data_IF_142249832126
#
_entry.id   IF_142249832126
#
_cell.length_a   1.000
_cell.length_b   1.000
_cell.length_c   1.000
_cell.angle_alpha   90.00
_cell.angle_beta   90.00
_cell.angle_gamma   90.00
#
_symmetry.space_group_name_H-M   'P 1'
#
loop_
_entity.id
_entity.type
_entity.pdbx_description
1 polymer ?
#
# COMPACT_ATOMS: atom_id res chain seq x y z
N UNK A 1 -8.02 14.69 5.85
CA UNK A 1 -8.54 13.93 6.30
C UNK A 1 -8.36 12.25 5.44
N UNK A 2 -7.88 11.10 6.15
CA UNK A 2 -7.61 9.72 5.26
C UNK A 2 -8.63 9.30 4.60
N UNK A 3 -8.13 9.02 3.40
CA UNK A 3 -8.95 8.36 2.03
C UNK A 3 -9.49 6.91 2.35
N UNK A 4 -10.66 6.66 2.15
CA UNK A 4 -11.70 5.40 2.50
C UNK A 4 -11.53 4.65 1.09
N UNK A 5 -10.65 3.42 1.36
CA UNK A 5 -9.67 2.82 0.55
C UNK A 5 -10.96 1.29 0.84
N UNK A 6 -11.71 0.93 -0.59
CA UNK A 6 -12.02 -0.78 -0.38
C UNK A 6 -11.53 -1.52 -1.31
N UNK A 7 -11.14 -2.56 -0.49
CA UNK A 7 -10.61 -3.61 -1.35
C UNK A 7 -11.54 -4.61 -1.80
N UNK A 8 -11.76 -5.11 -3.15
CA UNK A 8 -12.25 -5.66 -3.19
C UNK A 8 -12.34 -7.05 -4.60
N UNK A 9 -12.59 -7.92 -4.71
CA UNK A 9 -11.71 -8.73 -5.90
C UNK A 9 -12.76 -10.48 -5.08
N UNK A 10 -12.42 -11.68 -6.22
CA UNK A 10 -12.85 -12.88 -5.69
C UNK A 10 -11.99 -12.97 -4.53
N UNK A 11 -12.23 -14.70 -4.12
CA UNK A 11 -11.58 -14.92 -2.89
C UNK A 11 -10.00 -15.54 -3.61
N UNK A 12 -8.93 -15.80 -2.92
CA UNK A 12 -7.39 -16.04 -2.78
C UNK A 12 -6.80 -15.31 -4.05
N UNK A 13 -7.33 -13.96 -4.21
CA UNK A 13 -6.55 -12.95 -5.30
C UNK A 13 -5.52 -12.10 -4.52
N UNK A 14 -5.52 -12.27 -3.31
CA UNK A 14 -4.70 -11.86 -2.14
C UNK A 14 -4.72 -10.43 -1.20
N UNK A 15 -6.41 -9.75 -1.53
CA UNK A 15 -7.26 -9.23 -0.91
C UNK A 15 -6.29 -9.07 0.58
N UNK A 16 -6.02 -10.34 1.31
CA UNK A 16 -5.99 -9.55 2.76
C UNK A 16 -4.23 -9.69 3.06
N UNK A 17 -4.04 -10.43 2.11
CA UNK A 17 -2.55 -9.80 1.81
C UNK A 17 -1.95 -8.28 1.75
N UNK A 18 -2.93 -8.06 0.54
CA UNK A 18 -2.68 -6.11 0.60
C UNK A 18 -2.77 -5.59 1.32
N UNK A 19 -4.08 -5.45 2.25
CA UNK A 19 -4.79 -5.27 3.44
C UNK A 19 -3.85 -4.75 4.30
N UNK A 20 -3.26 -6.04 4.77
CA UNK A 20 -2.16 -6.45 6.16
C UNK A 20 -0.75 -5.24 5.41
N UNK A 21 -0.95 -5.17 4.24
CA UNK A 21 0.71 -4.86 4.16
C UNK A 21 0.59 -3.10 3.85
N UNK A 22 -0.79 -2.62 3.89
CA UNK A 22 -1.19 -1.14 3.53
C UNK A 22 -1.69 -0.71 4.96
N UNK A 23 -2.18 -1.67 5.98
CA UNK A 23 -2.25 -1.65 7.37
C UNK A 23 -0.84 -1.57 8.38
N UNK A 24 -0.09 -2.30 7.76
CA UNK A 24 1.28 -2.03 8.30
C UNK A 24 1.52 -2.92 9.54
N UNK A 25 2.47 -2.75 9.82
CA UNK A 25 2.74 -3.31 11.78
C UNK A 25 1.57 -2.62 13.05
N UNK A 26 1.44 -1.70 12.86
CA UNK A 26 0.34 -1.32 13.36
C UNK A 26 -1.59 -2.09 13.24
N UNK A 27 -1.22 -3.09 13.38
CA UNK A 27 -2.66 -4.04 13.08
C UNK A 27 -3.46 -2.97 13.58
N UNK A 28 -5.10 -3.17 12.81
CA UNK A 28 -5.67 -3.01 13.36
C UNK A 28 -6.53 -3.13 14.75
N UNK A 29 -6.77 -1.52 15.31
CA UNK A 29 -7.97 -1.69 16.45
C UNK A 29 -9.18 -2.06 15.30
N UNK A 30 -9.68 -3.01 15.47
CA UNK A 30 -10.51 -3.40 15.43
C UNK A 30 -11.70 -2.53 16.39
N UNK A 31 -12.29 -1.61 15.69
CA UNK A 31 -13.25 -0.58 16.44
C UNK A 31 -14.58 -1.54 17.16
N UNK A 32 -14.46 -2.25 18.62
CA UNK A 32 -15.15 -3.19 19.00
C UNK A 32 -15.99 -2.17 19.48
N UNK A 33 -17.09 -1.41 18.19
CA UNK A 33 -18.27 -0.72 18.92
C UNK A 33 -19.47 -1.84 18.58
N UNK A 34 -20.21 -1.96 19.59
CA UNK A 34 -21.15 -2.57 19.92
C UNK A 34 -22.62 -1.85 18.92
N UNK A 35 -22.67 -2.80 17.81
CA UNK A 35 -23.64 -2.94 16.79
C UNK A 35 -23.26 -2.36 15.50
N UNK A 36 -21.84 -2.46 14.91
CA UNK A 36 -20.86 -2.53 13.73
C UNK A 36 -21.32 -4.02 13.80
N UNK A 37 -21.76 -4.91 12.13
CA UNK A 37 -21.54 -6.29 12.40
C UNK A 37 -20.27 -6.50 12.01
N UNK A 38 -19.56 -7.64 12.46
CA UNK A 38 -18.36 -8.26 12.59
C UNK A 38 -18.44 -8.57 11.17
N UNK A 39 -18.99 -8.47 10.46
CA UNK A 39 -18.61 -8.75 8.68
C UNK A 39 -17.88 -7.69 8.29
N UNK A 40 -16.86 -6.77 8.59
CA UNK A 40 -15.98 -5.71 7.85
C UNK A 40 -14.86 -5.81 8.71
N UNK A 41 -13.54 -6.05 8.18
CA UNK A 41 -12.45 -5.36 8.64
C UNK A 41 -12.44 -4.08 8.27
N UNK A 42 -12.35 -3.30 9.21
CA UNK A 42 -11.30 -1.71 8.88
C UNK A 42 -10.35 -1.80 9.90
N UNK A 43 -9.59 -0.77 8.84
CA UNK A 43 -7.83 -0.37 9.74
C UNK A 43 -7.23 0.79 9.20
N UNK A 44 -7.03 1.25 9.95
CA UNK A 44 -5.96 2.29 9.55
C UNK A 44 -4.97 1.94 8.42
N UNK A 45 -4.59 2.52 7.52
CA UNK A 45 -3.55 2.12 6.68
C UNK A 45 -2.29 3.53 6.40
N UNK A 46 -1.46 3.14 5.82
CA UNK A 46 -0.73 4.25 5.21
C UNK A 46 0.10 3.57 4.23
N UNK A 47 0.01 4.13 2.83
CA UNK A 47 0.74 4.01 1.73
C UNK A 47 1.90 5.36 1.51
N UNK A 48 3.09 5.30 1.31
CA UNK A 48 4.07 6.49 1.66
C UNK A 48 3.11 7.63 2.44
N UNK A 49 3.12 8.70 1.73
CA UNK A 49 2.72 9.77 3.16
C UNK A 49 0.74 10.07 2.91
N UNK A 50 -0.16 8.97 2.33
CA UNK A 50 -1.50 9.11 2.52
C UNK A 50 -1.25 8.38 3.45
N UNK A 51 -2.70 8.96 4.36
CA UNK A 51 -3.13 8.33 5.59
C UNK A 51 -4.70 7.36 4.97
N UNK A 52 -4.94 6.30 5.20
CA UNK A 52 -5.74 5.34 4.70
C UNK A 52 -6.88 4.77 5.64
N UNK A 53 -7.85 4.76 5.24
CA UNK A 53 -8.90 3.98 5.75
C UNK A 53 -9.17 3.16 4.98
N UNK A 54 -8.79 1.93 5.44
CA UNK A 54 -8.99 0.38 4.51
C UNK A 54 -10.56 -0.21 5.06
N UNK A 55 -11.12 -0.65 3.70
CA UNK A 55 -12.21 -1.64 4.20
C UNK A 55 -11.92 -3.20 3.64
N UNK A 56 -11.99 -4.25 4.36
CA UNK A 56 -11.79 -5.46 3.61
C UNK A 56 -12.62 -5.91 3.54
N UNK A 57 -12.80 -6.59 2.61
CA UNK A 57 -14.19 -7.60 2.03
C UNK A 57 -14.07 -9.19 2.20
N UNK A 58 -12.96 -9.14 2.86
CA UNK A 58 -12.52 -10.84 2.81
C UNK A 58 -12.94 -11.73 3.73
N UNK A 59 -14.13 -11.07 4.47
CA UNK A 59 -14.26 -11.94 5.86
C UNK A 59 -15.35 -13.71 5.52
N UNK A 60 -15.26 -14.01 4.34
CA UNK A 60 -16.59 -14.82 4.02
C UNK A 60 -15.85 -15.99 3.15
N UNK A 61 -14.63 -16.48 2.94
CA UNK A 61 -14.13 -17.40 2.58
C UNK A 61 -14.69 -18.97 2.91
N UNK A 62 -15.59 -18.90 3.46
CA UNK A 62 -15.48 -20.55 4.03
C UNK A 62 -17.25 -21.17 3.89
N UNK A 63 -18.28 -20.69 2.86
CA UNK A 63 -19.39 -21.20 2.56
C UNK A 63 -19.49 -21.46 0.95
N UNK A 64 -19.97 -22.66 1.11
CA UNK A 64 -20.41 -23.12 -0.32
C UNK A 64 -21.46 -23.32 -0.32
N UNK A 65 -22.45 -21.93 -1.07
CA UNK A 65 -23.66 -22.12 -1.06
C UNK A 65 -24.18 -20.96 -2.38
N UNK A 66 -25.05 -21.16 -3.07
CA UNK A 66 -25.97 -19.79 -4.01
C UNK A 66 -26.04 -18.89 -3.14
N UNK A 67 -26.57 -18.63 -2.14
CA UNK A 67 -26.02 -17.61 -1.36
C UNK A 67 -25.33 -17.06 -1.17
N UNK A 68 -23.78 -17.55 -1.25
CA UNK A 68 -22.38 -17.11 -0.71
C UNK A 68 -22.40 -15.82 -1.83
N UNK A 69 -22.78 -16.25 -3.02
CA UNK A 69 -22.65 -15.06 -4.41
C UNK A 69 -23.59 -13.82 -3.99
N UNK A 70 -24.30 -13.96 -3.33
CA UNK A 70 -25.33 -13.08 -3.23
C UNK A 70 -24.97 -12.37 -2.34
N UNK A 71 -24.18 -12.49 -1.44
CA UNK A 71 -23.83 -12.45 -0.10
C UNK A 71 -22.34 -11.43 -0.27
N UNK A 72 -21.80 -11.82 -1.52
CA UNK A 72 -20.45 -11.04 -1.56
C UNK A 72 -20.75 -9.80 -2.47
N UNK A 73 -22.02 -10.10 -3.20
CA UNK A 73 -22.15 -8.92 -4.18
C UNK A 73 -22.76 -7.79 -3.20
N UNK A 74 -23.87 -8.03 -2.15
CA UNK A 74 -24.05 -7.26 -1.16
C UNK A 74 -23.01 -6.40 -0.32
N UNK A 75 -21.76 -7.30 -0.31
CA UNK A 75 -20.66 -6.81 0.87
C UNK A 75 -20.05 -6.00 -0.28
N UNK A 76 -19.47 -6.34 -1.57
CA UNK A 76 -18.99 -5.77 -2.53
C UNK A 76 -20.03 -4.39 -2.72
N UNK A 77 -20.97 -4.57 -2.74
CA UNK A 77 -21.91 -3.23 -3.14
C UNK A 77 -21.81 -2.30 -1.79
N UNK A 78 -21.81 -2.07 -0.27
CA UNK A 78 -21.46 -2.05 0.20
C UNK A 78 -20.43 -1.47 0.53
N UNK A 79 -19.34 -1.73 0.63
CA UNK A 79 -17.88 -1.53 0.68
C UNK A 79 -17.44 -0.48 -0.68
N UNK A 80 -18.22 -0.62 -1.80
CA UNK A 80 -17.93 0.15 -2.72
C UNK A 80 -18.57 1.46 -2.51
N UNK A 81 -20.00 1.38 -1.78
CA UNK A 81 -20.29 2.75 -1.46
C UNK A 81 -19.68 3.40 -0.39
N UNK A 82 -19.62 2.85 0.45
CA UNK A 82 -18.96 3.33 1.75
C UNK A 82 -17.06 3.96 0.89
N UNK A 83 -16.60 4.05 -0.04
CA UNK A 83 -15.39 3.92 0.07
C UNK A 83 -15.43 5.65 -0.77
N UNK A 84 -14.28 6.11 -0.64
CA UNK A 84 -13.81 7.06 -1.79
C UNK A 84 -13.28 6.38 -3.04
N UNK A 85 -12.42 5.53 -2.67
CA UNK A 85 -11.68 4.84 -3.92
C UNK A 85 -11.68 3.26 -3.92
N UNK A 86 -12.25 2.59 -4.75
CA UNK A 86 -12.29 0.95 -4.97
C UNK A 86 -10.64 0.52 -5.31
N UNK A 87 -10.39 -0.23 -5.00
CA UNK A 87 -8.83 -1.26 -5.22
C UNK A 87 -9.93 -2.77 -5.80
N UNK A 88 -9.99 -2.77 -7.20
CA UNK A 88 -10.46 -4.31 -7.69
C UNK A 88 -9.19 -4.72 -7.97
N UNK A 89 -9.13 -5.48 -7.50
CA UNK A 89 -7.64 -6.59 -7.12
C UNK A 89 -8.26 -8.55 -7.75
N UNK A 90 -7.41 -8.42 -8.90
CA UNK A 90 -7.46 -10.01 -9.44
C UNK A 90 -6.30 -10.44 -9.10
N UNK A 91 -5.84 -12.05 -9.64
CA UNK A 91 -5.05 -12.67 -9.64
C UNK A 91 -4.42 -12.63 -11.30
N UNK A 92 -3.43 -11.85 -11.19
CA UNK A 92 -2.77 -11.60 -12.30
C UNK A 92 -2.03 -13.01 -12.87
N UNK A 93 -1.56 -14.25 -11.97
CA UNK A 93 -1.01 -15.38 -12.49
C UNK A 93 -2.15 -16.30 -12.90
N UNK A 94 -3.11 -16.39 -12.56
CA UNK A 94 -4.25 -17.58 -13.03
C UNK A 94 -5.47 -16.37 -14.04
N UNK A 95 -5.66 -15.07 -14.36
CA UNK A 95 -5.84 -14.52 -15.75
C UNK A 95 -6.98 -14.06 -14.87
N UNK A 96 -7.98 -13.60 -15.92
CA UNK A 96 -9.61 -13.33 -15.71
C UNK A 96 -10.18 -14.24 -15.63
N UNK A 97 -11.04 -14.48 -14.30
CA UNK A 97 -11.85 -15.57 -14.35
C UNK A 97 -13.78 -15.25 -14.63
N UNK A 98 -14.21 -15.88 -14.84
CA UNK A 98 -15.96 -14.99 -14.97
C UNK A 98 -16.46 -14.74 -14.08
N UNK A 99 -16.18 -14.51 -12.09
CA UNK A 99 -16.37 -14.08 -11.01
C UNK A 99 -15.47 -12.66 -10.71
N UNK A 100 -14.16 -12.48 -11.76
CA UNK A 100 -13.93 -11.01 -11.97
C UNK A 100 -14.77 -10.24 -12.83
N UNK A 101 -15.12 -10.91 -14.17
CA UNK A 101 -15.91 -9.94 -14.71
C UNK A 101 -17.21 -9.45 -14.29
N UNK A 102 -18.03 -10.55 -13.44
CA UNK A 102 -19.60 -10.06 -12.36
C UNK A 102 -18.76 -8.90 -11.21
N UNK A 103 -17.64 -9.08 -10.67
CA UNK A 103 -17.33 -7.89 -9.98
C UNK A 103 -17.40 -6.70 -10.81
N UNK A 104 -16.04 -7.17 -11.82
CA UNK A 104 -16.05 -5.49 -12.65
C UNK A 104 -17.56 -5.23 -12.99
N UNK A 105 -18.42 -5.71 -13.61
CA UNK A 105 -19.67 -5.22 -13.76
C UNK A 105 -20.35 -4.59 -12.60
N UNK A 106 -20.27 -5.19 -11.42
CA UNK A 106 -21.21 -4.52 -10.34
C UNK A 106 -20.20 -3.12 -10.15
N UNK A 107 -18.91 -3.38 -10.11
CA UNK A 107 -18.49 -2.01 -9.43
C UNK A 107 -18.78 -0.87 -10.59
N UNK A 108 -18.57 -1.04 -12.01
CA UNK A 108 -18.41 -0.13 -12.81
C UNK A 108 -19.99 0.98 -12.88
N UNK A 109 -20.90 -0.23 -12.37
CA UNK A 109 -22.10 0.68 -12.14
C UNK A 109 -22.03 1.28 -11.25
N UNK A 110 -20.92 1.67 -10.42
CA UNK A 110 -21.32 2.25 -9.33
C UNK A 110 -20.88 3.88 -8.75
N UNK A 111 -20.55 4.18 -10.31
CA UNK A 111 -20.39 6.06 -10.34
C UNK A 111 -18.77 6.19 -9.39
N UNK A 112 -17.75 4.83 -8.93
CA UNK A 112 -16.71 5.44 -7.66
C UNK A 112 -15.43 5.43 -8.66
N UNK A 113 -14.91 5.85 -8.06
CA UNK A 113 -13.35 6.34 -8.86
C UNK A 113 -12.78 4.61 -8.31
N UNK A 114 -12.27 3.74 -9.55
CA UNK A 114 -11.75 2.08 -9.75
C UNK A 114 -10.33 2.15 -10.28
N UNK A 115 -9.64 1.80 -8.92
CA UNK A 115 -7.87 1.08 -9.92
C UNK A 115 -8.00 -0.18 -10.00
N UNK A 116 -7.91 -0.71 -10.86
CA UNK A 116 -7.38 -2.35 -11.22
C UNK A 116 -6.25 -2.44 -10.87
N UNK A 117 -5.90 -3.70 -9.96
CA UNK A 117 -4.85 -4.17 -9.16
C UNK A 117 -4.75 -5.40 -9.53
N UNK A 118 -3.67 -5.54 -10.93
CA UNK A 118 -3.25 -7.28 -11.04
C UNK A 118 -2.31 -7.29 -10.03
N UNK A 119 -2.51 -8.47 -8.67
CA UNK A 119 -1.37 -8.48 -7.72
C UNK A 119 -1.26 -10.12 -8.52
N UNK A 120 0.12 -10.50 -7.73
CA UNK A 120 1.01 -12.26 -7.63
C UNK A 120 1.41 -11.00 -9.17
N UNK A 121 2.06 -10.38 -9.64
CA UNK A 121 2.42 -9.88 -10.41
C UNK A 121 3.85 -10.39 -10.85
N UNK A 122 4.67 -10.83 -9.76
CA UNK A 122 6.21 -11.59 -9.84
C UNK A 122 5.98 -12.35 -10.51
N UNK A 123 4.43 -13.37 -10.51
CA UNK A 123 5.09 -14.75 -11.74
C UNK A 123 5.17 -14.63 -13.02
N UNK A 124 5.84 -15.11 -13.78
CA UNK A 124 6.44 -15.13 -15.05
C UNK A 124 5.17 -15.38 -15.93
N UNK A 125 3.87 -15.67 -15.44
CA UNK A 125 2.73 -15.50 -16.13
C UNK A 125 1.78 -14.69 -15.56
N UNK A 126 2.25 -13.27 -15.04
CA UNK A 126 1.20 -12.43 -15.08
C UNK A 126 0.93 -11.84 -16.19
N UNK A 127 1.95 -11.55 -17.06
CA UNK A 127 1.76 -10.70 -18.49
C UNK A 127 0.62 -11.10 -19.55
N UNK A 128 0.53 -12.66 -19.02
CA UNK A 128 -0.92 -12.95 -20.21
C UNK A 128 -2.23 -12.32 -19.32
N UNK A 129 -2.51 -12.11 -18.12
CA UNK A 129 -3.68 -12.30 -16.65
C UNK A 129 -3.79 -10.89 -17.01
N UNK A 130 -2.35 -9.57 -16.95
CA UNK A 130 -2.35 -8.34 -16.73
C UNK A 130 -2.94 -7.82 -18.22
N UNK A 131 -2.74 -8.60 -19.69
CA UNK A 131 -3.37 -8.39 -20.97
C UNK A 131 -4.91 -8.50 -21.06
N UNK A 132 -5.54 -9.53 -20.06
CA UNK A 132 -6.43 -9.85 -20.38
C UNK A 132 -7.68 -9.22 -19.30
N UNK A 133 -6.94 -8.55 -18.24
CA UNK A 133 -7.57 -7.25 -17.46
C UNK A 133 -7.78 -6.31 -17.89
N UNK A 134 -7.36 -5.66 -18.89
CA UNK A 134 -7.24 -4.80 -19.98
C UNK A 134 -9.42 -4.58 -20.76
N UNK A 135 -9.36 -5.88 -20.99
CA UNK A 135 -10.71 -5.87 -21.07
C UNK A 135 -11.68 -5.47 -20.08
N UNK A 136 -11.53 -5.28 -19.28
CA UNK A 136 -12.72 -5.12 -18.32
C UNK A 136 -13.10 -3.62 -18.17
N UNK A 137 -12.31 -2.84 -18.98
CA UNK A 137 -12.23 -1.31 -19.21
C UNK A 137 -12.68 -0.29 -18.02
N UNK A 138 -11.69 -0.55 -17.11
CA UNK A 138 -11.18 0.01 -16.15
C UNK A 138 -10.12 0.79 -15.61
N UNK A 139 -9.13 0.57 -16.89
CA UNK A 139 -8.37 1.44 -16.95
C UNK A 139 -6.84 0.33 -16.95
N UNK A 140 -5.93 1.20 -17.21
CA UNK A 140 -4.94 0.31 -17.35
C UNK A 140 -4.39 -0.08 -15.73
N UNK A 141 -4.24 -1.76 -15.69
CA UNK A 141 -4.14 -2.56 -14.50
C UNK A 141 -2.74 -2.14 -13.89
N UNK A 142 -2.59 -1.46 -12.60
CA UNK A 142 -1.71 -1.28 -11.96
C UNK A 142 -0.89 -3.41 -11.24
N UNK A 143 0.24 -3.20 -11.90
CA UNK A 143 0.83 -5.00 -11.55
C UNK A 143 1.34 -4.55 -10.21
N UNK A 144 1.42 -5.33 -9.12
CA UNK A 144 1.77 -5.64 -7.93
C UNK A 144 1.84 -6.55 -7.78
N UNK A 145 2.68 -6.97 -6.39
CA UNK A 145 2.84 -8.00 -5.74
C UNK A 145 2.84 -7.77 -4.33
N UNK A 146 1.87 -7.66 -3.86
CA UNK A 146 1.37 -7.85 -2.36
C UNK A 146 2.34 -8.47 -1.49
N UNK A 147 2.57 -9.76 -1.90
CA UNK A 147 3.76 -10.57 -0.94
C UNK A 147 5.05 -9.99 -0.85
N UNK A 148 5.54 -9.49 -1.96
CA UNK A 148 6.94 -9.03 -1.65
C UNK A 148 6.79 -7.38 -2.00
N UNK A 149 6.04 -6.92 -2.06
CA UNK A 149 5.87 -5.49 -2.09
C UNK A 149 5.90 -4.66 -3.15
N UNK A 150 5.91 -5.33 -4.37
CA UNK A 150 6.93 -4.67 -5.37
C UNK A 150 5.31 -4.22 -6.02
N UNK A 151 5.46 -3.16 -6.95
CA UNK A 151 4.71 -2.24 -7.55
C UNK A 151 3.98 -0.99 -6.45
N UNK A 152 4.11 -0.79 -5.18
CA UNK A 152 3.08 -0.53 -4.81
C UNK A 152 3.47 1.09 -4.60
N UNK A 153 5.11 1.81 -5.40
CA UNK A 153 5.17 3.29 -6.16
C UNK A 153 4.27 3.33 -7.22
N UNK A 154 3.65 2.53 -7.95
CA UNK A 154 2.72 2.56 -9.05
C UNK A 154 1.42 2.51 -8.80
N UNK A 155 0.93 1.57 -7.23
CA UNK A 155 -0.33 1.81 -7.16
C UNK A 155 -0.65 3.32 -6.36
N UNK A 156 0.42 3.69 -5.50
CA UNK A 156 0.82 5.01 -4.40
C UNK A 156 -0.13 6.10 -5.66
N UNK A 157 0.78 6.63 -7.18
CA UNK A 157 0.97 7.15 -8.23
C UNK A 157 -0.77 6.95 -8.93
N UNK A 158 -1.23 5.94 -8.87
CA UNK A 158 -2.93 5.37 -9.40
C UNK A 158 -3.55 5.88 -8.16
N UNK A 159 -3.60 6.05 -7.05
CA UNK A 159 -4.28 6.45 -6.17
C UNK A 159 -4.31 7.92 -6.01
N UNK A 160 -3.37 8.83 -6.21
CA UNK A 160 -3.03 10.27 -6.12
C UNK A 160 -3.85 10.89 -7.48
N UNK A 161 -3.65 9.99 -8.41
CA UNK A 161 -4.61 10.36 -9.95
C UNK A 161 -5.43 10.20 -9.70
N UNK A 162 -6.29 8.95 -9.05
CA UNK A 162 -7.90 8.63 -9.10
C UNK A 162 -8.65 9.31 -8.17
N UNK A 163 -7.54 10.04 -7.25
CA UNK A 163 -7.80 10.66 -5.57
C UNK A 163 -7.53 12.01 -5.38
N UNK A 164 -7.25 13.00 -6.07
CA UNK A 164 -6.12 14.09 -5.97
C UNK A 164 -6.65 14.64 -4.60
N UNK A 165 -7.94 14.94 -4.31
CA UNK A 165 -7.83 15.56 -3.05
C UNK A 165 -7.37 14.83 -1.62
N UNK A 166 -6.91 13.69 -1.69
CA UNK A 166 -6.57 12.56 -0.73
C UNK A 166 -4.81 13.08 -0.31
N UNK A 167 -3.96 13.66 -1.81
CA UNK A 167 -2.81 14.76 -2.18
C UNK A 167 -3.14 16.18 -1.28
N UNK A 168 -4.11 16.34 -1.22
CA UNK A 168 -4.14 17.64 -0.24
C UNK A 168 -3.34 17.90 0.56
N UNK A 169 -2.51 18.81 0.41
CA UNK A 169 -0.88 19.51 0.90
C UNK A 169 -1.34 19.24 2.71
N UNK A 170 -0.56 17.73 3.12
CA UNK A 170 -0.28 18.52 4.54
C UNK A 170 0.53 19.51 4.41
N UNK A 171 0.53 20.67 5.36
CA UNK A 171 1.18 21.67 5.25
C UNK A 171 2.55 20.86 5.71
N UNK A 172 3.16 21.87 4.64
CA UNK A 172 4.76 21.56 4.30
C UNK A 172 4.90 21.75 5.86
N UNK A 173 5.27 21.19 6.81
CA UNK A 173 5.82 21.32 8.01
C UNK A 173 7.26 21.54 7.61
N UNK A 174 7.30 23.14 7.84
CA UNK A 174 8.65 23.99 7.22
C UNK A 174 9.77 22.93 8.04
N UNK A 175 9.46 22.64 9.78
CA UNK A 175 10.15 21.58 10.48
C UNK A 175 10.23 20.29 10.40
N UNK A 176 9.56 19.64 9.46
CA UNK A 176 9.36 18.02 9.32
C UNK A 176 10.63 18.01 8.50
N UNK A 177 11.91 16.99 9.09
CA UNK A 177 13.15 16.49 8.21
C UNK A 177 12.54 16.22 6.90
N UNK A 178 13.09 16.26 5.56
CA UNK A 178 13.26 15.69 4.72
C UNK A 178 13.58 13.83 5.09
N UNK A 179 13.15 13.06 4.58
CA UNK A 179 13.77 11.61 4.64
C UNK A 179 14.46 11.48 3.53
N UNK A 180 15.70 10.53 3.57
CA UNK A 180 16.25 10.22 2.27
C UNK A 180 16.65 8.89 2.70
N UNK A 181 16.43 8.00 2.24
CA UNK A 181 16.90 6.29 2.08
C UNK A 181 18.10 6.34 0.92
N UNK A 182 19.07 5.42 1.25
CA UNK A 182 20.32 5.61 0.51
C UNK A 182 20.15 3.60 0.43
N UNK A 183 19.81 3.74 -1.47
CA UNK A 183 20.06 1.95 -1.36
C UNK A 183 20.88 1.58 -2.42
N UNK A 184 20.95 0.41 -2.55
CA UNK A 184 21.83 -0.30 -3.48
C UNK A 184 22.95 -1.23 -3.03
N UNK A 185 23.67 -2.25 -4.22
CA UNK A 185 23.79 -3.19 -3.59
C UNK A 185 25.06 -3.14 -2.45
N UNK A 186 25.66 -4.07 -1.82
CA UNK A 186 26.99 -4.11 -1.52
C UNK A 186 28.23 -4.12 -1.97
N UNK A 187 29.06 -2.66 -1.44
CA UNK A 187 30.01 -2.01 -1.86
C UNK A 187 29.73 -1.48 -2.82
N UNK A 188 28.46 -0.83 -3.11
CA UNK A 188 28.43 0.25 -4.35
C UNK A 188 28.70 1.68 -3.82
N UNK A 189 29.71 2.01 -2.89
CA UNK A 189 29.79 3.17 -2.02
C UNK A 189 28.80 4.33 -1.68
N UNK A 190 27.69 3.50 -1.34
CA UNK A 190 26.84 3.94 -0.15
C UNK A 190 27.33 4.56 1.09
N UNK A 191 28.23 4.18 1.62
CA UNK A 191 28.73 4.63 3.00
C UNK A 191 29.52 5.91 2.54
N UNK A 192 30.43 6.00 1.12
CA UNK A 192 31.40 7.01 1.10
C UNK A 192 30.06 8.59 0.69
N UNK A 193 29.10 7.99 -0.26
CA UNK A 193 27.90 9.28 -0.59
C UNK A 193 27.65 9.82 0.69
N UNK A 194 27.09 9.05 1.83
CA UNK A 194 26.65 9.25 2.93
C UNK A 194 27.70 10.53 3.71
N UNK A 195 28.72 10.04 3.74
CA UNK A 195 29.91 10.45 4.55
C UNK A 195 30.20 12.10 3.72
N UNK A 196 29.86 12.01 2.48
CA UNK A 196 30.31 13.24 2.06
C UNK A 196 29.07 13.82 2.16
N UNK A 197 28.03 13.65 1.79
CA UNK A 197 26.67 14.59 1.87
C UNK A 197 26.71 14.91 3.80
N UNK A 198 27.24 14.74 4.48
CA UNK A 198 26.79 14.75 6.26
C UNK A 198 28.09 15.72 6.50
N UNK A 199 29.78 15.60 5.28
CA UNK A 199 30.63 16.11 5.99
C UNK A 199 31.28 15.76 7.00
N UNK A 200 32.88 16.12 7.07
CA UNK A 200 33.16 15.38 8.40
C UNK A 200 33.05 15.92 9.63
N UNK A 201 32.54 17.32 9.56
CA UNK A 201 31.97 17.91 10.86
C UNK A 201 31.12 17.87 11.33
N UNK A 202 29.78 17.36 11.19
CA UNK A 202 28.46 17.44 10.96
C UNK A 202 28.03 16.76 11.91
N UNK A 203 28.75 15.07 12.54
CA UNK A 203 28.42 14.27 13.66
C UNK A 203 28.07 15.01 14.30
N UNK A 204 26.53 15.10 14.91
CA UNK A 204 25.73 15.41 16.08
C UNK A 204 25.62 13.71 16.63
N UNK A 205 26.55 13.25 17.43
CA UNK A 205 26.75 11.82 18.17
C UNK A 205 26.04 12.44 19.10
N UNK A 206 24.25 11.31 19.55
CA UNK A 206 23.76 11.61 20.97
C UNK A 206 24.54 10.51 21.74
N UNK A 207 24.33 10.95 22.62
CA UNK A 207 25.11 9.91 23.50
C UNK A 207 24.66 8.85 23.61
N UNK A 208 23.97 7.76 23.59
CA UNK A 208 24.48 6.29 24.25
C UNK A 208 24.70 4.87 23.63
N UNK A 209 25.89 4.40 23.90
CA UNK A 209 26.80 3.22 23.42
C UNK A 209 25.80 1.94 24.43
N UNK A 210 24.94 1.45 23.36
CA UNK A 210 24.69 0.33 24.07
C UNK A 210 22.78 -0.20 23.25
N UNK A 211 23.15 -1.29 22.94
CA UNK A 211 22.15 -2.41 22.67
C UNK A 211 20.96 -1.70 21.42
N UNK A 212 21.32 -1.79 19.94
CA UNK A 212 19.87 -2.02 19.15
C UNK A 212 20.65 -2.91 17.88
N UNK A 213 19.93 -3.97 17.18
CA UNK A 213 20.39 -3.87 15.75
C UNK A 213 19.50 -2.71 14.97
N UNK A 214 19.10 -1.84 15.63
CA UNK A 214 18.56 -1.03 14.33
C UNK A 214 18.83 0.14 13.73
N UNK A 215 18.89 0.69 12.69
CA UNK A 215 19.58 1.81 12.07
C UNK A 215 19.51 3.16 12.32
N UNK A 216 20.65 4.07 13.30
CA UNK A 216 20.89 5.02 13.92
C UNK A 216 20.12 6.00 12.91
N UNK A 217 18.73 6.58 12.65
CA UNK A 217 18.49 7.69 12.07
C UNK A 217 19.87 8.75 12.34
N UNK A 218 20.56 9.67 10.97
CA UNK A 218 21.37 10.66 11.01
C UNK A 218 20.38 11.85 10.72
N UNK A 219 20.87 12.80 11.31
CA UNK A 219 19.94 14.19 10.82
C UNK A 219 21.46 15.36 10.72
N UNK A 220 20.87 15.64 9.57
CA UNK A 220 21.54 17.23 9.17
C UNK A 220 20.72 17.94 8.49
N UNK A 221 21.09 19.14 7.99
CA UNK A 221 20.84 20.26 7.77
C UNK A 221 21.64 20.78 6.20
N UNK A 222 20.31 20.69 5.41
CA UNK A 222 20.72 20.82 4.02
C UNK A 222 20.19 22.09 3.35
N UNK A 223 20.76 23.29 3.05
CA UNK A 223 20.52 25.00 2.37
C UNK A 223 19.41 25.21 3.66
N UNK A 224 19.08 25.13 4.79
CA UNK A 224 18.16 25.27 5.47
C UNK A 224 17.05 24.49 6.21
N UNK A 225 17.12 23.76 5.24
CA UNK A 225 16.24 22.16 5.25
C UNK A 225 16.55 21.08 6.39
N UNK A 226 16.20 20.92 7.55
CA UNK A 226 15.97 19.90 8.04
C UNK A 226 16.16 18.44 6.98
N UNK A 227 16.97 17.17 7.13
CA UNK A 227 16.96 16.20 6.38
C UNK A 227 17.55 15.12 7.18
N UNK A 228 16.65 14.11 7.24
CA UNK A 228 16.74 12.88 8.13
C UNK A 228 16.96 11.54 7.15
N UNK A 229 17.90 11.02 7.12
CA UNK A 229 18.69 9.59 6.66
C UNK A 229 17.77 8.52 7.66
N UNK A 230 17.29 7.79 7.19
CA UNK A 230 16.21 6.85 7.23
C UNK A 230 16.91 5.63 6.22
N UNK A 231 16.76 4.15 7.13
CA UNK A 231 17.58 2.83 6.80
C UNK A 231 18.86 2.90 6.27
N UNK A 232 19.60 3.08 7.51
CA UNK A 232 21.19 2.96 7.31
C UNK A 232 21.60 1.35 7.33
N UNK A 233 20.90 0.76 7.61
CA UNK A 233 21.11 -0.79 8.36
C UNK A 233 22.23 -1.66 7.05
N UNK A 234 23.15 -1.06 6.60
CA UNK A 234 24.34 -1.36 5.32
C UNK A 234 25.69 -0.64 6.16
N UNK A 235 25.31 0.59 6.77
CA UNK A 235 26.47 1.46 6.71
C UNK A 235 27.00 1.17 7.89
N UNK A 236 27.68 0.04 8.35
CA UNK A 236 28.61 0.31 9.19
C UNK A 236 29.72 0.98 9.66
N UNK A 237 30.16 0.98 10.41
CA UNK A 237 31.44 2.07 10.99
C UNK A 237 32.68 1.07 11.01
N UNK A 238 33.13 1.07 9.82
CA UNK A 238 34.90 0.37 10.45
C UNK A 238 35.56 1.14 11.51
N UNK A 239 35.89 0.68 12.40
CA UNK A 239 36.43 0.88 13.93
C UNK A 239 38.06 0.91 13.25
#
# INVERSE_FOLDING_TARGET
LALKLAIVGRPNVGKSTLFNRLAGKKLAIVDDRPGVTRDRRMAHGQLGDLELELIDTAGFEDVTDESLEARMRAQTEKAVEDADLCLFVIDAREGVTPLDKIFAELIRGRNKPVILVANKAESKYAEAGIGEAYGFGLGEPVAISAEHGEGLGDLYSAILTAAPEAAEEVPEDPDKPVRIAIVGRPNAGKSTLVNRLIGEDRLLVGPEAGITRDAIPVDWTYEGRKVRLVDTAGLRRKA
#
